data_IF_655311374779
#
_entry.id   IF_655311374779
#
_cell.length_a   1.000
_cell.length_b   1.000
_cell.length_c   1.000
_cell.angle_alpha   90.00
_cell.angle_beta   90.00
_cell.angle_gamma   90.00
#
_symmetry.space_group_name_H-M   'P 1'
#
loop_
_entity.id
_entity.type
_entity.pdbx_description
1 polymer ?
#
# COMPACT_ATOMS: atom_id res chain seq x y z
N UNK A 1 8.37 -7.51 62.17
CA UNK A 1 8.02 -6.51 61.11
C UNK A 1 8.78 -5.69 60.17
N UNK A 2 8.65 -6.46 59.06
CA UNK A 2 9.77 -6.33 57.99
C UNK A 2 9.06 -5.33 57.11
N UNK A 3 9.95 -4.33 56.79
CA UNK A 3 9.43 -3.73 55.53
C UNK A 3 9.73 -4.13 54.26
N UNK A 4 8.57 -4.31 53.13
CA UNK A 4 8.30 -5.06 52.03
C UNK A 4 8.56 -3.61 51.24
N UNK A 5 9.51 -4.02 50.48
CA UNK A 5 9.77 -2.92 49.44
C UNK A 5 9.33 -2.98 48.04
N UNK A 6 8.11 -2.72 47.72
CA UNK A 6 7.63 -2.59 46.47
C UNK A 6 8.20 -2.26 45.43
N UNK A 7 9.00 -3.13 44.12
CA UNK A 7 9.34 -2.71 43.35
C UNK A 7 8.22 -1.70 42.32
N UNK A 8 8.24 -0.88 41.81
CA UNK A 8 7.80 -0.12 40.84
C UNK A 8 8.09 -0.61 39.52
N UNK A 9 6.52 -0.97 38.70
CA UNK A 9 6.72 -1.37 37.49
C UNK A 9 7.32 -0.62 36.82
N UNK A 10 7.94 -1.05 35.87
CA UNK A 10 8.52 -0.20 34.17
C UNK A 10 7.34 0.00 33.57
N UNK A 11 6.70 1.35 33.69
CA UNK A 11 5.80 2.17 32.54
C UNK A 11 6.33 1.65 31.45
N UNK A 12 5.73 0.68 30.73
CA UNK A 12 5.92 0.54 29.00
C UNK A 12 5.53 2.29 28.14
N UNK A 13 6.82 2.46 27.41
CA UNK A 13 6.58 3.92 26.79
C UNK A 13 5.27 3.36 25.29
N UNK A 14 4.20 3.47 25.54
CA UNK A 14 2.81 3.37 24.26
C UNK A 14 3.25 5.01 23.26
N UNK A 15 3.14 5.04 21.81
CA UNK A 15 2.61 5.96 21.43
C UNK A 15 3.67 6.94 20.31
N UNK A 16 5.19 7.40 20.74
CA UNK A 16 5.65 8.07 20.23
C UNK A 16 6.05 7.56 18.57
N UNK A 17 6.19 6.83 18.28
CA UNK A 17 6.66 6.30 16.95
C UNK A 17 6.02 6.57 15.56
N UNK A 18 4.75 6.41 16.13
CA UNK A 18 3.28 6.46 15.08
C UNK A 18 3.68 8.30 14.50
N UNK A 19 3.54 9.12 15.52
CA UNK A 19 3.76 10.60 14.99
C UNK A 19 5.03 11.01 14.77
N UNK A 20 5.95 10.38 14.27
CA UNK A 20 7.26 10.50 14.01
C UNK A 20 7.80 10.74 12.48
N UNK A 21 6.55 9.76 11.86
CA UNK A 21 6.35 10.20 10.27
C UNK A 21 5.11 11.02 9.71
N UNK A 22 4.39 11.21 10.90
CA UNK A 22 2.96 12.18 10.11
C UNK A 22 3.59 14.18 10.63
N UNK A 23 4.52 13.71 11.16
CA UNK A 23 4.99 15.18 11.46
C UNK A 23 6.67 16.01 10.52
N UNK A 24 6.88 15.09 9.52
CA UNK A 24 7.80 14.91 8.79
C UNK A 24 7.65 15.55 7.61
N UNK A 25 7.70 16.98 7.23
CA UNK A 25 7.48 18.05 6.52
C UNK A 25 8.18 17.87 5.21
N UNK A 26 8.68 16.90 5.28
CA UNK A 26 9.75 16.31 3.90
C UNK A 26 8.92 15.62 3.46
N UNK A 27 7.83 15.08 4.08
CA UNK A 27 6.55 14.37 3.40
C UNK A 27 5.25 15.16 2.97
N UNK A 28 5.27 16.56 2.81
CA UNK A 28 4.58 17.65 1.78
C UNK A 28 5.19 17.11 0.75
N UNK A 29 4.64 16.11 0.51
CA UNK A 29 3.83 15.77 -1.07
C UNK A 29 4.77 16.40 -1.99
N UNK A 30 5.25 15.73 -2.52
CA UNK A 30 5.55 16.68 -4.27
C UNK A 30 4.28 15.49 -4.76
N UNK A 31 3.13 15.92 -4.37
CA UNK A 31 1.76 15.58 -5.18
C UNK A 31 2.06 15.76 -6.49
N UNK A 32 2.77 15.24 -7.19
CA UNK A 32 2.60 15.34 -8.97
C UNK A 32 0.95 15.06 -8.79
N UNK A 33 0.34 14.49 -8.04
CA UNK A 33 -1.63 14.77 -8.45
C UNK A 33 -1.99 15.76 -9.36
N UNK A 34 -1.49 17.38 -8.68
CA UNK A 34 -2.32 18.49 -9.53
C UNK A 34 -1.51 18.54 -10.92
N UNK A 35 -0.29 17.65 -10.96
CA UNK A 35 0.69 17.81 -12.45
C UNK A 35 -0.11 17.15 -13.39
N UNK A 36 -0.62 15.75 -13.03
CA UNK A 36 -1.42 14.49 -13.54
C UNK A 36 -3.12 15.03 -13.82
N UNK A 37 -3.30 15.61 -12.75
CA UNK A 37 -4.73 16.16 -12.62
C UNK A 37 -5.07 17.67 -12.44
N UNK A 38 -4.51 18.49 -13.38
CA UNK A 38 -5.05 19.68 -13.40
C UNK A 38 -6.18 20.38 -13.51
N UNK A 39 -7.08 19.67 -13.78
CA UNK A 39 -8.86 19.80 -13.33
C UNK A 39 -8.81 19.79 -12.19
N UNK A 40 -8.15 18.96 -11.35
CA UNK A 40 -8.98 18.57 -9.89
C UNK A 40 -8.36 19.50 -9.01
N UNK A 41 -7.43 20.72 -9.62
CA UNK A 41 -7.00 22.05 -9.43
C UNK A 41 -8.06 22.50 -7.50
N UNK A 42 -7.53 22.99 -6.45
CA UNK A 42 -8.23 23.45 -6.06
C UNK A 42 -9.29 22.57 -5.18
N UNK A 43 -9.43 21.45 -5.05
CA UNK A 43 -10.36 20.17 -5.21
C UNK A 43 -9.40 19.88 -3.45
N UNK A 44 -10.19 19.74 -2.39
CA UNK A 44 -9.76 19.43 -1.12
C UNK A 44 -8.74 17.75 -1.66
N UNK A 45 -8.26 17.19 -0.84
CA UNK A 45 -7.72 15.52 -1.51
C UNK A 45 -8.89 14.73 -0.48
N UNK A 46 -9.00 15.39 0.97
CA UNK A 46 -10.06 14.16 1.63
C UNK A 46 -11.43 14.36 0.78
N UNK A 47 -11.73 15.39 -0.55
CA UNK A 47 -13.19 14.92 -0.79
C UNK A 47 -12.98 14.59 -1.95
N UNK A 48 -11.80 14.10 -2.75
CA UNK A 48 -11.53 13.57 -4.09
C UNK A 48 -11.62 12.04 -3.22
N UNK A 49 -10.75 11.77 -2.20
CA UNK A 49 -10.49 10.07 -1.44
C UNK A 49 -11.70 10.05 -1.46
N UNK A 50 -13.02 10.51 -0.47
CA UNK A 50 -14.18 10.77 -0.12
C UNK A 50 -15.30 10.03 -1.32
N UNK A 51 -14.99 10.35 -2.35
CA UNK A 51 -15.34 10.80 -3.84
C UNK A 51 -15.36 9.41 -4.46
N UNK A 52 -14.07 8.89 -4.56
CA UNK A 52 -13.86 7.62 -4.98
C UNK A 52 -14.48 6.38 -3.76
N UNK A 53 -14.63 6.47 -2.74
CA UNK A 53 -15.70 5.53 -2.27
C UNK A 53 -16.88 5.62 -2.92
N UNK A 54 -17.42 6.99 -3.32
CA UNK A 54 -19.14 6.53 -3.89
C UNK A 54 -18.81 6.14 -5.38
N UNK A 55 -17.70 5.89 -5.80
CA UNK A 55 -17.74 5.17 -6.86
C UNK A 55 -16.66 3.63 -6.71
N UNK A 56 -17.00 3.29 -5.63
CA UNK A 56 -16.32 1.58 -5.42
C UNK A 56 -17.02 0.61 -6.48
N UNK A 57 -18.17 0.77 -6.26
CA UNK A 57 -19.23 -0.26 -7.17
C UNK A 57 -18.74 -0.08 -8.66
N UNK A 58 -18.41 1.13 -9.56
CA UNK A 58 -17.88 1.07 -10.72
C UNK A 58 -16.58 0.82 -10.88
N UNK A 59 -15.62 1.61 -10.19
CA UNK A 59 -14.04 1.19 -9.75
C UNK A 59 -13.43 0.00 -9.44
N UNK A 60 -13.92 -0.75 -8.66
CA UNK A 60 -13.65 -1.93 -8.04
C UNK A 60 -13.93 -3.27 -8.38
N UNK A 61 -15.38 -3.32 -8.93
CA UNK A 61 -16.04 -4.74 -8.62
C UNK A 61 -15.65 -5.48 -9.82
N UNK A 62 -14.70 -5.36 -10.69
CA UNK A 62 -14.26 -6.56 -11.32
C UNK A 62 -12.55 -6.38 -11.73
N UNK A 63 -11.68 -6.13 -10.60
CA UNK A 63 -10.36 -5.74 -10.70
C UNK A 63 -10.06 -7.37 -10.81
N UNK A 64 -10.60 -8.67 -11.25
CA UNK A 64 -10.09 -9.74 -11.00
C UNK A 64 -8.79 -9.35 -12.11
N UNK A 65 -7.31 -10.13 -11.21
CA UNK A 65 -6.19 -10.16 -12.01
C UNK A 65 -6.36 -10.87 -13.50
N UNK A 66 -6.33 -9.59 -14.49
CA UNK A 66 -7.26 -9.44 -15.19
C UNK A 66 -6.54 -10.74 -16.39
N UNK A 67 -7.34 -11.82 -17.22
CA UNK A 67 -6.68 -12.58 -18.08
C UNK A 67 -6.13 -11.54 -19.42
N UNK A 68 -4.58 -11.22 -18.52
CA UNK A 68 -3.83 -10.13 -19.24
C UNK A 68 -3.49 -10.96 -19.93
N UNK A 69 -3.58 -11.18 -21.49
CA UNK A 69 -2.49 -11.87 -22.42
C UNK A 69 -1.19 -11.12 -22.10
N UNK A 70 -0.07 -11.38 -21.10
CA UNK A 70 0.96 -10.97 -21.11
C UNK A 70 2.12 -11.34 -21.99
N UNK A 71 2.35 -10.43 -23.23
CA UNK A 71 3.10 -10.56 -23.91
C UNK A 71 4.12 -9.73 -23.19
N UNK A 72 4.77 -10.34 -21.87
CA UNK A 72 5.59 -9.39 -21.19
C UNK A 72 7.20 -10.00 -21.88
N UNK A 73 7.44 -9.14 -22.81
CA UNK A 73 9.06 -9.13 -23.08
C UNK A 73 9.50 -8.53 -21.99
N UNK A 74 11.02 -8.71 -21.58
CA UNK A 74 11.39 -7.84 -20.57
C UNK A 74 11.37 -6.71 -20.26
N UNK A 75 10.94 -5.68 -21.09
CA UNK A 75 10.84 -4.13 -21.04
C UNK A 75 9.43 -3.68 -21.48
N UNK A 76 8.06 -4.24 -22.06
CA UNK A 76 7.06 -4.42 -22.31
C UNK A 76 6.65 -3.12 -21.11
N UNK A 77 6.45 -1.78 -22.35
CA UNK A 77 5.72 -0.75 -21.63
C UNK A 77 4.19 -0.62 -21.75
N UNK A 78 3.46 -1.75 -22.03
CA UNK A 78 2.04 -1.75 -22.52
C UNK A 78 1.49 -3.31 -22.29
N UNK A 79 0.55 -3.88 -21.71
CA UNK A 79 0.23 -4.95 -21.67
C UNK A 79 -1.80 -4.93 -22.24
N UNK A 80 -1.96 -5.63 -23.02
CA UNK A 80 -3.58 -5.71 -23.64
C UNK A 80 -4.44 -6.61 -22.00
N UNK A 81 -5.36 -5.89 -22.26
CA UNK A 81 -6.05 -6.27 -20.67
C UNK A 81 -7.44 -6.75 -21.64
N UNK A 82 -8.06 -7.58 -21.69
CA UNK A 82 -9.18 -8.44 -21.90
C UNK A 82 -10.43 -8.53 -20.54
N UNK A 83 -11.39 -8.24 -21.58
CA UNK A 83 -12.71 -8.23 -20.32
C UNK A 83 -13.26 -7.10 -19.24
N UNK A 84 -12.29 -5.93 -20.01
CA UNK A 84 -12.68 -4.65 -19.14
C UNK A 84 -14.10 -4.27 -18.89
N UNK A 85 -14.75 -3.89 -17.66
CA UNK A 85 -15.75 -2.88 -17.49
C UNK A 85 -16.08 -1.79 -18.84
N UNK A 86 -16.76 -1.77 -19.71
CA UNK A 86 -16.83 -0.58 -20.36
C UNK A 86 -17.15 0.84 -20.01
N UNK A 87 -17.58 0.85 -18.80
CA UNK A 87 -18.33 2.63 -18.16
C UNK A 87 -16.86 2.71 -17.47
N UNK A 88 -16.22 2.19 -16.95
CA UNK A 88 -14.69 2.64 -16.11
C UNK A 88 -13.93 1.32 -16.22
N UNK A 89 -13.50 1.53 -17.00
CA UNK A 89 -11.71 1.03 -17.53
C UNK A 89 -10.79 1.26 -16.74
N UNK A 90 -9.52 0.55 -15.80
CA UNK A 90 -8.68 0.72 -15.27
C UNK A 90 -7.15 1.60 -16.09
N UNK A 91 -6.81 2.88 -15.70
CA UNK A 91 -6.14 3.30 -16.78
C UNK A 91 -4.85 2.75 -17.26
N UNK A 92 -3.95 2.04 -16.26
CA UNK A 92 -2.83 1.29 -15.90
C UNK A 92 -2.77 -0.20 -15.42
N UNK A 93 -1.35 -0.53 -15.58
CA UNK A 93 -1.35 -1.56 -14.81
C UNK A 93 -0.13 -1.81 -14.23
N UNK A 94 -0.21 -2.19 -12.81
CA UNK A 94 1.26 -2.28 -11.66
C UNK A 94 1.94 -3.57 -11.96
N UNK A 95 2.43 -3.75 -12.21
CA UNK A 95 3.67 -4.79 -12.64
C UNK A 95 4.49 -5.05 -10.55
N UNK A 96 3.75 -6.14 -10.13
CA UNK A 96 4.35 -6.08 -8.90
C UNK A 96 5.61 -6.99 -8.52
N UNK A 97 6.19 -6.87 -7.82
CA UNK A 97 7.74 -7.59 -7.97
C UNK A 97 8.20 -8.00 -6.36
N UNK A 98 8.84 -8.79 -6.30
CA UNK A 98 9.08 -9.08 -4.99
C UNK A 98 10.97 -7.96 -4.87
N UNK A 99 11.28 -7.87 -3.41
CA UNK A 99 12.59 -7.80 -3.36
C UNK A 99 13.98 -8.10 -3.94
N UNK A 100 13.51 -9.38 -3.62
CA UNK A 100 14.83 -10.35 -4.08
C UNK A 100 14.42 -10.92 -5.15
N UNK A 101 13.84 -10.25 -6.73
CA UNK A 101 13.68 -10.55 -8.13
C UNK A 101 14.91 -10.78 -8.14
N UNK A 102 14.95 -11.95 -9.18
CA UNK A 102 15.90 -11.89 -10.33
C UNK A 102 15.31 -11.34 -12.05
N UNK A 103 15.83 -11.26 -13.07
CA UNK A 103 15.12 -11.23 -13.98
C UNK A 103 14.07 -11.83 -14.89
N UNK A 104 14.28 -13.27 -14.27
CA UNK A 104 13.47 -14.19 -14.95
C UNK A 104 12.10 -14.18 -13.97
N UNK A 105 11.85 -13.51 -13.04
CA UNK A 105 11.02 -13.23 -12.20
C UNK A 105 9.58 -12.81 -12.78
N UNK A 106 8.72 -13.43 -13.03
CA UNK A 106 7.63 -12.79 -13.74
C UNK A 106 6.31 -12.03 -12.81
N UNK A 107 6.27 -10.75 -12.98
CA UNK A 107 5.63 -9.70 -12.04
C UNK A 107 3.90 -10.37 -12.35
N UNK A 108 3.35 -9.97 -10.60
CA UNK A 108 2.17 -9.70 -10.53
C UNK A 108 1.42 -8.42 -11.20
N UNK A 109 0.25 -8.69 -11.82
CA UNK A 109 -0.14 -7.26 -12.72
C UNK A 109 -1.73 -7.20 -11.47
N UNK A 110 -1.81 -6.29 -11.86
CA UNK A 110 -3.01 -5.35 -11.01
C UNK A 110 -3.48 -4.26 -12.09
N UNK A 111 -4.76 -4.18 -12.50
CA UNK A 111 -4.88 -3.07 -13.31
C UNK A 111 -5.36 -2.12 -12.01
N UNK A 112 -5.18 -0.54 -12.70
CA UNK A 112 -5.71 0.04 -12.12
C UNK A 112 -5.70 1.70 -12.24
N UNK A 113 -6.38 2.23 -11.44
CA UNK A 113 -6.83 3.64 -11.92
C UNK A 113 -5.75 4.70 -11.19
N UNK A 114 -4.86 5.39 -12.09
CA UNK A 114 -4.05 6.23 -11.52
C UNK A 114 -4.65 7.50 -11.10
N UNK A 115 -5.58 7.60 -11.09
CA UNK A 115 -5.77 8.88 -10.25
C UNK A 115 -5.89 8.79 -8.89
N UNK A 116 -6.67 7.04 -8.23
CA UNK A 116 -6.89 6.67 -7.37
C UNK A 116 -5.30 6.58 -6.79
N UNK A 117 -4.59 5.90 -7.46
CA UNK A 117 -2.91 5.88 -6.90
C UNK A 117 -2.24 7.32 -6.82
N UNK A 118 -2.16 8.23 -7.56
CA UNK A 118 -2.23 9.35 -7.42
C UNK A 118 -2.91 10.30 -6.10
N UNK A 119 -3.81 9.86 -5.78
CA UNK A 119 -4.14 10.60 -4.45
C UNK A 119 -3.78 9.89 -3.38
N UNK A 120 -3.77 8.87 -3.10
CA UNK A 120 -2.75 8.32 -2.11
C UNK A 120 -1.67 7.83 -2.01
N UNK A 121 -0.81 7.61 -2.79
CA UNK A 121 0.64 7.83 -3.19
C UNK A 121 1.46 8.85 -3.49
N UNK A 122 2.41 9.39 -2.54
CA UNK A 122 2.83 10.68 -3.11
C UNK A 122 4.11 10.08 -3.80
N UNK A 123 4.66 9.16 -3.82
CA UNK A 123 6.02 8.22 -4.35
C UNK A 123 5.38 7.59 -5.94
N UNK A 124 4.30 7.80 -6.17
CA UNK A 124 3.77 7.27 -7.59
C UNK A 124 4.19 8.11 -8.83
N UNK A 125 4.98 7.61 -9.37
CA UNK A 125 5.21 8.37 -10.88
C UNK A 125 4.40 9.08 -11.52
N UNK A 126 4.29 10.20 -12.41
CA UNK A 126 3.29 10.87 -13.64
C UNK A 126 3.57 9.74 -14.60
N UNK A 127 2.43 9.00 -14.56
CA UNK A 127 2.45 8.09 -15.94
C UNK A 127 1.78 8.88 -17.08
N UNK A 128 2.39 8.56 -18.35
CA UNK A 128 1.47 9.06 -19.13
C UNK A 128 0.40 8.45 -19.27
N UNK A 129 -0.52 9.93 -20.10
CA UNK A 129 -2.43 9.49 -19.70
C UNK A 129 -2.57 8.78 -20.89
N UNK A 130 -3.07 7.51 -20.68
CA UNK A 130 -3.30 6.44 -21.82
C UNK A 130 -4.76 6.50 -21.84
N UNK A 131 -5.51 7.77 -23.05
CA UNK A 131 -6.70 7.38 -23.32
C UNK A 131 -6.82 6.22 -24.09
N UNK A 132 -7.64 4.83 -23.54
CA UNK A 132 -8.19 3.71 -24.48
C UNK A 132 -8.61 4.60 -26.23
N UNK A 133 -8.23 3.91 -27.35
CA UNK A 133 -9.14 4.42 -28.57
C UNK A 133 -9.79 4.30 -28.18
N UNK A 134 -10.84 4.99 -28.63
CA UNK A 134 -12.09 5.02 -28.77
C UNK A 134 -12.81 4.09 -29.78
N UNK A 135 -12.56 3.02 -30.02
CA UNK A 135 -12.90 1.74 -30.44
C UNK A 135 -14.53 0.86 -29.27
N UNK A 136 -15.36 1.94 -29.03
CA UNK A 136 -16.50 1.33 -28.09
C UNK A 136 -16.72 0.48 -28.33
N UNK A 137 -16.27 -0.61 -29.08
CA UNK A 137 -16.90 -2.49 -29.42
C UNK A 137 -15.38 -3.25 -28.76
N UNK A 138 -14.26 -2.34 -28.58
CA UNK A 138 -12.91 -3.58 -28.73
C UNK A 138 -13.06 -4.20 -26.92
N UNK A 139 -13.51 -4.97 -26.97
CA UNK A 139 -12.96 -6.06 -25.76
C UNK A 139 -12.29 -6.25 -24.92
N UNK A 140 -10.98 -5.19 -25.48
CA UNK A 140 -9.59 -5.18 -25.27
C UNK A 140 -9.04 -4.06 -25.46
N UNK A 141 -7.92 -3.51 -24.75
CA UNK A 141 -7.58 -2.44 -24.33
C UNK A 141 -5.81 -2.42 -24.55
N UNK A 142 -5.20 -1.71 -24.82
CA UNK A 142 -3.61 -1.76 -24.24
C UNK A 142 -3.78 -0.39 -23.23
N UNK A 143 -2.73 -1.29 -22.24
CA UNK A 143 -2.37 -0.56 -20.67
C UNK A 143 -1.22 0.03 -20.51
N UNK A 144 -0.41 1.12 -20.05
CA UNK A 144 0.58 1.37 -19.67
C UNK A 144 0.90 0.34 -18.57
N UNK A 145 2.12 -0.24 -18.53
CA UNK A 145 2.76 -0.93 -17.25
C UNK A 145 3.76 -0.09 -16.36
N UNK A 146 3.55 -0.37 -14.86
CA UNK A 146 4.55 0.34 -14.49
C UNK A 146 4.97 -0.62 -13.08
N UNK A 147 6.01 -0.60 -13.02
CA UNK A 147 6.63 -1.70 -12.41
C UNK A 147 7.19 -1.19 -11.09
N UNK A 148 6.78 -2.25 -9.69
CA UNK A 148 7.04 -1.51 -8.47
C UNK A 148 8.02 -2.60 -7.89
N UNK A 149 8.81 -2.46 -6.86
CA UNK A 149 9.32 -3.47 -6.65
C UNK A 149 8.61 -3.53 -5.00
N UNK A 150 8.50 -4.64 -4.46
CA UNK A 150 7.78 -4.21 -2.52
C UNK A 150 8.41 -5.42 -2.09
N UNK A 151 8.08 -4.90 -0.66
CA UNK A 151 8.89 -6.14 0.51
C UNK A 151 7.56 -7.39 0.75
N UNK A 152 6.36 -7.08 0.51
CA UNK A 152 5.41 -8.27 0.12
C UNK A 152 4.50 -7.90 -1.16
N UNK A 153 4.85 -8.46 -1.70
CA UNK A 153 4.13 -8.37 -3.03
C UNK A 153 2.43 -8.76 -2.53
N UNK A 154 2.52 -10.06 -1.55
CA UNK A 154 1.23 -10.27 -1.20
C UNK A 154 0.49 -9.82 -0.42
N UNK A 155 0.48 -8.57 -0.05
CA UNK A 155 0.41 -7.51 0.51
C UNK A 155 -0.20 -6.42 -0.04
N UNK A 156 -0.51 -6.40 -1.55
CA UNK A 156 -0.70 -5.38 -2.56
C UNK A 156 -1.81 -5.49 -2.79
N UNK A 157 -2.61 -7.10 -3.09
CA UNK A 157 -4.27 -6.72 -3.14
C UNK A 157 -4.82 -6.56 -1.96
N UNK A 158 -4.48 -6.36 -0.84
CA UNK A 158 -4.95 -5.61 0.18
C UNK A 158 -5.01 -4.53 0.52
N UNK A 159 -3.74 -3.74 -0.22
CA UNK A 159 -3.75 -2.12 -0.15
C UNK A 159 -4.48 -1.37 -1.17
N UNK A 160 -4.53 -2.69 -2.47
CA UNK A 160 -5.66 -2.03 -3.74
C UNK A 160 -7.09 -1.91 -3.19
N UNK A 161 -7.34 -3.16 -2.25
CA UNK A 161 -8.96 -3.24 -2.05
C UNK A 161 -8.82 -2.15 -1.20
N UNK A 162 -8.25 -1.64 -0.39
CA UNK A 162 -8.33 -0.78 0.73
C UNK A 162 -8.38 0.58 -0.05
N UNK A 163 -7.44 1.29 -1.10
CA UNK A 163 -7.17 2.11 -1.95
C UNK A 163 -9.32 2.70 -2.07
N UNK A 164 -9.44 1.45 -2.77
CA UNK A 164 -10.80 1.69 -3.20
C UNK A 164 -12.48 1.98 -2.29
N UNK A 165 -11.80 0.72 -1.43
CA UNK A 165 -13.34 0.57 -0.47
C UNK A 165 -13.40 1.27 0.91
N UNK A 166 -12.03 1.69 1.03
CA UNK A 166 -11.73 2.50 2.57
C UNK A 166 -12.14 1.63 3.35
N UNK A 167 -12.44 0.74 3.86
CA UNK A 167 -13.28 -0.52 4.50
C UNK A 167 -11.63 -0.92 5.76
N UNK A 168 -12.00 0.23 6.72
CA UNK A 168 -10.75 -0.45 7.98
C UNK A 168 -11.33 -1.71 8.13
N UNK A 169 -12.64 -1.65 8.41
CA UNK A 169 -12.54 -3.32 9.42
C UNK A 169 -12.13 -4.14 8.51
N UNK A 170 -12.54 -4.24 7.47
CA UNK A 170 -12.69 -5.60 6.46
C UNK A 170 -10.78 -5.87 6.44
N UNK A 171 -10.05 -4.53 6.42
CA UNK A 171 -8.43 -4.30 6.40
C UNK A 171 -8.50 -4.95 7.86
N UNK A 172 -8.54 -4.29 8.92
CA UNK A 172 -8.08 -4.91 10.01
C UNK A 172 -8.71 -6.66 10.19
N UNK A 173 -9.55 -6.99 9.24
CA UNK A 173 -9.75 -8.03 9.91
C UNK A 173 -8.99 -9.26 8.95
N UNK A 174 -8.34 -9.10 7.86
CA UNK A 174 -7.84 -9.09 6.52
C UNK A 174 -5.97 -9.65 7.25
N UNK A 175 -5.79 -8.05 7.72
CA UNK A 175 -4.28 -8.26 8.55
C UNK A 175 -4.68 -9.49 10.15
N UNK A 176 -5.39 -9.47 10.49
CA UNK A 176 -5.58 -10.19 11.16
C UNK A 176 -6.19 -11.68 11.09
N UNK A 177 -6.22 -12.02 10.23
CA UNK A 177 -6.58 -13.35 9.52
C UNK A 177 -5.67 -14.46 8.98
N UNK A 178 -4.26 -13.70 8.96
CA UNK A 178 -2.96 -14.34 8.56
C UNK A 178 -3.03 -15.70 9.65
N UNK A 179 -2.37 -16.44 9.19
CA UNK A 179 -1.83 -17.78 10.24
C UNK A 179 -0.73 -16.54 11.23
N UNK A 180 -0.93 -17.15 12.99
CA UNK A 180 -0.14 -16.32 13.55
C UNK A 180 1.78 -16.18 13.13
N UNK A 181 1.85 -17.02 12.93
CA UNK A 181 3.61 -17.26 12.17
C UNK A 181 3.83 -16.27 11.68
N UNK A 182 3.24 -16.33 10.83
CA UNK A 182 3.11 -15.11 9.34
C UNK A 182 2.34 -14.10 9.28
N UNK A 183 1.71 -13.53 10.45
CA UNK A 183 0.62 -12.56 10.60
C UNK A 183 1.92 -11.57 10.74
N UNK A 184 2.83 -11.19 11.44
CA UNK A 184 3.52 -10.62 11.75
C UNK A 184 4.82 -10.01 10.71
N UNK A 185 5.09 -10.76 9.80
CA UNK A 185 5.41 -10.43 8.37
C UNK A 185 4.91 -9.91 7.80
N UNK A 186 4.15 -10.18 7.24
CA UNK A 186 2.85 -10.07 6.51
C UNK A 186 2.24 -8.22 6.97
N UNK A 187 1.86 -7.92 8.17
CA UNK A 187 1.65 -6.39 8.80
C UNK A 187 2.92 -6.07 8.45
N UNK A 188 4.22 -6.25 8.45
CA UNK A 188 5.43 -5.70 8.79
C UNK A 188 5.25 -5.04 6.89
N UNK A 189 5.59 -6.15 6.21
CA UNK A 189 5.70 -6.00 4.71
C UNK A 189 4.34 -4.95 4.11
N UNK A 190 2.90 -5.22 4.72
CA UNK A 190 1.96 -4.35 4.75
C UNK A 190 2.58 -2.72 4.88
N UNK A 191 3.19 -2.51 5.80
CA UNK A 191 3.43 -1.28 6.11
C UNK A 191 4.67 -0.72 5.41
N UNK A 192 5.49 -1.54 4.84
CA UNK A 192 6.95 -1.33 4.47
C UNK A 192 6.15 -0.88 3.13
N UNK A 193 4.88 -1.44 2.51
CA UNK A 193 4.72 -1.03 1.23
C UNK A 193 3.84 0.19 1.04
N UNK A 194 3.23 0.31 2.02
CA UNK A 194 2.77 1.85 2.19
C UNK A 194 3.88 3.04 2.46
N UNK A 195 5.06 2.54 3.53
CA UNK A 195 5.82 3.44 3.55
C UNK A 195 6.82 4.28 1.64
N UNK A 196 6.84 2.74 1.38
CA UNK A 196 7.62 2.49 -0.10
C UNK A 196 6.65 3.99 -1.45
N UNK A 197 5.30 3.55 -0.97
CA UNK A 197 4.52 4.33 -1.98
C UNK A 197 4.40 5.40 -1.81
N UNK A 198 4.45 5.99 -0.37
CA UNK A 198 4.05 7.35 0.37
C UNK A 198 3.31 7.69 0.28
N UNK A 199 2.14 6.43 0.85
CA UNK A 199 0.90 6.23 1.04
C UNK A 199 0.76 7.42 2.19
N UNK A 200 -0.38 8.61 1.96
CA UNK A 200 -0.54 9.47 3.09
C UNK A 200 -2.05 9.26 3.46
N UNK A 201 -1.89 8.68 4.33
CA UNK A 201 -3.51 8.13 5.25
C UNK A 201 -3.57 7.40 6.69
N UNK A 202 -4.08 8.65 7.31
CA UNK A 202 -3.59 8.76 8.68
C UNK A 202 -4.80 7.28 9.01
N UNK A 203 -5.95 6.97 8.92
CA UNK A 203 -6.97 6.50 9.01
C UNK A 203 -5.70 4.52 9.03
N UNK A 204 -5.36 4.50 7.72
CA UNK A 204 -4.76 3.58 7.42
C UNK A 204 -3.76 3.33 8.16
N UNK A 205 -2.93 4.29 8.50
CA UNK A 205 -1.49 3.91 9.33
C UNK A 205 -2.07 3.35 11.21
N UNK A 206 -3.53 3.83 11.79
CA UNK A 206 -3.83 3.66 12.60
C UNK A 206 -4.40 2.49 12.59
N UNK A 207 -4.90 1.99 11.85
CA UNK A 207 -5.37 0.63 11.64
C UNK A 207 -4.51 -0.90 11.84
N UNK A 208 -3.38 -0.18 10.82
CA UNK A 208 -2.09 -1.22 10.75
C UNK A 208 -1.38 -1.46 11.93
N UNK A 209 -1.34 -0.25 12.77
CA UNK A 209 -1.10 -0.55 13.91
C UNK A 209 -1.44 -0.81 14.88
N UNK A 210 -2.83 -0.58 14.95
CA UNK A 210 -3.91 -1.61 16.16
C UNK A 210 -4.34 -3.11 15.13
N UNK A 211 -3.79 -3.49 14.26
CA UNK A 211 -3.62 -4.79 14.29
C UNK A 211 -2.34 -5.36 14.65
N UNK A 212 -1.17 -4.21 13.86
CA UNK A 212 0.34 -5.06 15.05
C UNK A 212 0.19 -5.49 16.14
N UNK A 213 -0.37 -4.27 16.89
CA UNK A 213 -0.48 -4.47 18.50
C UNK A 213 -0.78 -5.60 18.91
N UNK A 214 -2.42 -6.06 18.44
CA UNK A 214 -3.36 -7.50 18.31
C UNK A 214 -2.48 -8.50 17.94
N UNK A 215 -1.55 -8.49 16.97
CA UNK A 215 -0.88 -9.70 16.07
C UNK A 215 0.66 -10.21 17.83
N UNK A 216 0.93 -8.71 18.41
CA UNK A 216 1.86 -9.26 19.41
C UNK A 216 1.49 -9.63 20.67
N UNK A 217 0.10 -9.48 20.89
CA UNK A 217 -0.53 -10.15 22.44
C UNK A 217 -1.01 -10.85 22.10
N UNK A 218 -1.19 -11.55 20.54
CA UNK A 218 -1.84 -12.96 20.48
C UNK A 218 -0.34 -13.78 20.77
N UNK A 219 0.64 -13.22 19.91
CA UNK A 219 1.47 -13.95 19.89
C UNK A 219 2.17 -14.35 21.62
N UNK A 220 2.17 -13.24 22.45
CA UNK A 220 2.50 -13.25 23.53
C UNK A 220 2.03 -14.37 24.50
N UNK A 221 0.81 -14.72 24.15
CA UNK A 221 -0.39 -15.18 24.77
C UNK A 221 -0.08 -16.83 24.20
N UNK A 222 0.45 -17.00 23.20
CA UNK A 222 0.92 -18.47 22.51
C UNK A 222 2.03 -18.74 22.89
N UNK A 223 3.19 -17.71 23.47
CA UNK A 223 3.64 -18.46 23.46
C UNK A 223 5.04 -17.63 24.52
N UNK A 224 4.74 -17.87 26.00
CA UNK A 224 5.00 -17.06 26.58
C UNK A 224 6.72 -17.14 27.31
N UNK A 225 7.51 -17.69 26.40
CA UNK A 225 8.58 -18.14 26.73
C UNK A 225 9.25 -17.58 25.93
N UNK A 226 9.02 -17.06 24.62
CA UNK A 226 10.38 -16.62 23.66
C UNK A 226 10.09 -14.61 23.97
N UNK A 227 11.08 -14.41 24.27
CA UNK A 227 11.49 -13.33 24.86
C UNK A 227 12.21 -12.51 23.19
N UNK A 228 10.71 -11.43 23.17
CA UNK A 228 10.79 -10.69 22.18
C UNK A 228 11.12 -9.89 21.21
N UNK A 229 11.01 -9.53 20.24
CA UNK A 229 11.82 -8.44 19.29
C UNK A 229 11.32 -7.22 19.95
N UNK A 230 11.77 -6.21 20.20
CA UNK A 230 11.26 -4.67 20.47
C UNK A 230 9.93 -4.43 19.60
N UNK A 231 8.83 -3.37 20.19
CA UNK A 231 8.09 -2.62 19.31
C UNK A 231 8.74 -2.42 17.65
N UNK A 232 8.34 -1.59 16.36
CA UNK A 232 8.91 -0.82 15.87
C UNK A 232 9.14 -0.02 16.53
N UNK A 233 10.97 0.54 16.70
CA UNK A 233 11.78 1.27 17.42
C UNK A 233 11.97 2.71 16.46
N UNK A 234 11.89 3.97 16.36
CA UNK A 234 12.64 4.56 15.65
C UNK A 234 14.23 4.26 15.08
N UNK A 235 14.55 3.47 15.48
CA UNK A 235 16.00 3.06 14.82
C UNK A 235 16.04 2.69 13.79
N UNK A 236 14.43 1.75 13.56
CA UNK A 236 13.58 0.99 12.05
C UNK A 236 13.58 2.03 11.16
N UNK A 237 12.80 3.06 11.74
CA UNK A 237 12.67 4.12 10.70
C UNK A 237 13.71 5.13 10.42
N UNK A 238 14.77 5.15 11.38
CA UNK A 238 16.19 5.87 10.86
C UNK A 238 16.72 4.96 9.16
N UNK A 239 17.13 3.61 9.85
CA UNK A 239 17.31 3.26 8.49
C UNK A 239 17.13 3.14 7.26
N UNK A 240 15.30 3.63 7.10
CA UNK A 240 14.78 4.56 5.69
C UNK A 240 15.35 6.05 4.98
N UNK A 241 15.58 6.94 6.43
CA UNK A 241 16.46 8.09 5.95
C UNK A 241 17.87 7.80 5.53
N UNK A 242 18.43 6.86 5.42
CA UNK A 242 19.86 6.26 4.90
C UNK A 242 19.61 5.64 3.47
N UNK A 243 18.28 4.75 3.04
CA UNK A 243 17.84 4.14 1.87
C UNK A 243 17.42 5.54 0.78
N UNK A 244 16.85 6.17 1.56
CA UNK A 244 16.37 7.31 0.40
C UNK A 244 17.77 8.68 -0.09
N UNK A 245 18.75 8.16 0.63
CA UNK A 245 19.73 8.37 -0.15
C UNK A 245 20.49 7.63 -1.22
N UNK A 246 20.26 6.10 -1.17
CA UNK A 246 20.88 5.26 -2.35
C UNK A 246 19.07 5.10 -3.78
N UNK A 247 18.67 5.63 -3.04
CA UNK A 247 16.73 5.19 -4.13
C UNK A 247 17.07 6.35 -5.38
N UNK A 248 17.89 8.26 -4.81
CA UNK A 248 17.88 8.86 -6.13
C UNK A 248 19.31 8.73 -7.02
N UNK A 249 18.67 7.49 -8.08
CA UNK A 249 19.23 7.13 -9.28
C UNK A 249 18.54 7.67 -10.30
#
# INVERSE_FOLDING_TARGET
>A
MRPTTFTEAHTSAPAANARFLHSNPAIQIKNNFWKAYPHCRGVPMAFLRASFVMLEELLYPNLPAADAVLNYESGATEVRVTKVSPDYPPTHVVAVLPFDHNDDTIPVLYPVHHIVFSAYCAYFPDLPKHFPGQGRDSKEISLPVYRVVLDSPAAFPVMLHYFYTRDIDWLVRTLGSQPLREQKDFIRGFRNNLIKLGVVDEPLYEAVDKAWEACLRLRQLAMPDVQELAPFTEAQDQGWLQLEQGYRL
#
